data_IF_540894884162
#
_entry.id   IF_540894884162
#
_cell.length_a   1.000
_cell.length_b   1.000
_cell.length_c   1.000
_cell.angle_alpha   90.00
_cell.angle_beta   90.00
_cell.angle_gamma   90.00
#
_symmetry.space_group_name_H-M   'P 1'
#
loop_
_entity.id
_entity.type
_entity.pdbx_description
1 polymer ?
#
# COMPACT_ATOMS: atom_id res chain seq x y z
N UNK A 1 -4.27 8.49 -9.28
CA UNK A 1 -3.33 8.30 -8.19
C UNK A 1 -2.93 9.29 -7.11
N UNK A 2 -3.19 9.16 -6.41
CA UNK A 2 -3.25 10.34 -4.68
C UNK A 2 -2.06 11.28 -5.02
N UNK A 3 -0.50 10.33 -5.11
CA UNK A 3 0.69 11.02 -5.35
C UNK A 3 1.00 11.84 -6.28
N UNK A 4 0.39 11.85 -7.29
CA UNK A 4 0.32 12.92 -8.65
C UNK A 4 -1.00 13.98 -8.46
N UNK A 5 -1.88 14.00 -7.68
CA UNK A 5 -2.81 14.80 -7.12
C UNK A 5 -2.45 16.46 -6.81
N UNK A 6 -3.22 17.58 -7.35
CA UNK A 6 -2.78 18.22 -7.11
C UNK A 6 -4.17 19.68 -6.78
N UNK A 7 -5.21 18.98 -6.57
CA UNK A 7 -6.74 19.37 -6.45
C UNK A 7 -6.84 19.04 -5.07
N UNK A 8 -6.95 19.77 -4.22
CA UNK A 8 -7.28 19.88 -2.23
C UNK A 8 -8.49 18.86 -2.53
N UNK A 9 -9.34 19.31 -3.09
CA UNK A 9 -10.49 18.27 -2.70
C UNK A 9 -10.56 17.24 -2.83
N UNK A 10 -9.84 16.57 -4.08
CA UNK A 10 -9.59 15.10 -4.62
C UNK A 10 -8.59 14.31 -3.50
N UNK A 11 -7.44 14.94 -2.99
CA UNK A 11 -6.69 14.89 -2.09
C UNK A 11 -7.30 14.80 -0.54
N UNK A 12 -8.30 15.47 -0.61
CA UNK A 12 -8.86 14.68 0.78
C UNK A 12 -9.62 13.55 0.66
N UNK A 13 -10.68 14.22 -0.17
CA UNK A 13 -11.59 12.00 -0.87
C UNK A 13 -10.97 11.09 -1.09
N UNK A 14 -9.55 10.79 -1.70
CA UNK A 14 -8.85 10.24 -1.78
C UNK A 14 -8.21 9.59 -0.63
N UNK A 15 -7.66 10.19 0.36
CA UNK A 15 -6.97 10.47 1.61
C UNK A 15 -7.77 9.69 2.51
N UNK A 16 -8.83 10.22 2.82
CA UNK A 16 -10.02 9.66 3.54
C UNK A 16 -10.32 8.13 3.54
N UNK A 17 -10.66 8.16 1.61
CA UNK A 17 -10.61 6.53 1.24
C UNK A 17 -9.58 5.53 1.91
N UNK A 18 -8.20 5.74 1.47
CA UNK A 18 -7.08 5.04 1.70
C UNK A 18 -7.07 5.02 3.47
N UNK A 19 -7.80 5.88 4.17
CA UNK A 19 -7.33 5.84 5.78
C UNK A 19 -8.67 4.83 6.27
N UNK A 20 -9.71 5.00 5.81
CA UNK A 20 -10.95 3.83 5.92
C UNK A 20 -10.66 2.28 5.61
N UNK A 21 -9.85 2.34 4.10
CA UNK A 21 -9.62 0.98 3.81
C UNK A 21 -8.80 0.43 4.21
N UNK A 22 -7.40 0.75 5.19
CA UNK A 22 -6.28 0.73 5.14
C UNK A 22 -5.40 0.81 6.24
N UNK A 23 -6.05 1.85 6.97
CA UNK A 23 -5.39 2.40 8.34
C UNK A 23 -5.89 2.43 9.34
N UNK A 24 -7.54 2.82 9.18
CA UNK A 24 -8.75 2.26 10.18
C UNK A 24 -8.18 0.54 11.24
N UNK A 25 -8.37 0.81 12.47
CA UNK A 25 -8.19 -0.45 12.82
C UNK A 25 -9.72 -1.37 12.88
N UNK A 26 -10.37 -0.75 12.57
CA UNK A 26 -11.57 -1.25 12.38
C UNK A 26 -11.92 -1.70 10.80
N UNK A 27 -11.35 -1.71 9.88
CA UNK A 27 -10.92 -1.86 8.33
C UNK A 27 -10.78 -3.58 8.68
N UNK A 28 -11.71 -3.98 7.38
CA UNK A 28 -11.09 -5.89 7.28
C UNK A 28 -10.10 -5.43 6.13
N UNK A 29 -9.89 -4.71 6.05
CA UNK A 29 -8.18 -4.62 4.81
C UNK A 29 -7.40 -4.04 5.74
N UNK A 30 -7.52 -3.39 6.58
CA UNK A 30 -5.98 -2.98 7.78
C UNK A 30 -4.59 -3.60 7.23
N UNK A 31 -3.64 -2.56 7.38
CA UNK A 31 -2.69 -2.90 6.95
C UNK A 31 -1.57 -2.82 8.51
N UNK A 32 -1.11 -3.91 8.46
CA UNK A 32 -0.04 -3.61 9.62
C UNK A 32 0.87 -2.80 9.66
N UNK A 33 0.93 -1.94 10.54
CA UNK A 33 1.85 -0.73 10.53
C UNK A 33 2.27 -0.37 12.30
N UNK A 34 3.73 0.37 11.97
CA UNK A 34 4.31 0.91 13.52
C UNK A 34 3.11 1.84 13.97
N UNK A 35 3.58 1.71 15.45
CA UNK A 35 2.45 2.55 16.06
C UNK A 35 2.62 4.11 15.77
N UNK A 36 4.27 4.24 15.44
CA UNK A 36 4.41 5.88 15.31
C UNK A 36 3.92 6.19 14.09
N UNK A 37 3.88 5.27 12.82
CA UNK A 37 3.80 5.51 11.33
C UNK A 37 2.05 5.94 11.49
N UNK A 38 1.15 4.80 12.54
CA UNK A 38 0.04 5.17 12.28
C UNK A 38 -0.16 6.75 12.72
N UNK A 39 0.37 7.28 13.69
CA UNK A 39 0.28 8.22 14.41
C UNK A 39 0.75 9.89 13.55
N UNK A 40 1.98 9.59 12.79
CA UNK A 40 2.16 10.41 11.75
C UNK A 40 0.88 10.67 10.90
N UNK A 41 0.30 9.48 10.21
CA UNK A 41 -0.78 9.45 9.64
C UNK A 41 -2.09 10.58 10.14
N UNK A 42 -2.21 9.55 10.75
CA UNK A 42 -3.48 10.77 11.97
C UNK A 42 -3.27 11.96 11.95
N UNK A 43 -2.21 12.64 12.25
CA UNK A 43 -1.50 14.00 12.36
C UNK A 43 -1.79 14.57 11.03
N UNK A 44 -1.41 14.04 9.98
CA UNK A 44 -1.63 14.18 8.45
C UNK A 44 -2.62 14.38 8.21
N UNK A 45 -3.96 13.92 8.63
CA UNK A 45 -5.14 13.48 8.31
C UNK A 45 -6.04 14.94 8.53
N UNK A 46 -5.26 15.75 9.18
CA UNK A 46 -5.93 17.24 9.57
C UNK A 46 -5.80 17.78 8.33
N UNK A 47 -4.39 18.22 7.51
CA UNK A 47 -4.76 18.86 6.14
C UNK A 47 -3.48 17.68 5.19
N UNK A 48 -4.63 16.67 4.71
CA UNK A 48 -4.19 15.77 3.89
C UNK A 48 -3.21 16.16 2.44
N UNK A 49 -1.93 15.47 1.92
CA UNK A 49 -1.32 15.76 1.20
C UNK A 49 -1.27 14.47 0.14
N UNK A 50 -0.56 14.48 -0.95
CA UNK A 50 -0.07 13.59 -1.93
C UNK A 50 0.83 12.28 -1.19
N UNK A 51 1.41 13.23 -0.13
CA UNK A 51 2.74 12.55 0.80
C UNK A 51 2.52 12.21 1.83
N UNK A 52 0.48 11.45 2.73
CA UNK A 52 0.09 12.16 3.68
C UNK A 52 1.02 9.90 4.46
N UNK A 53 0.73 9.38 3.11
CA UNK A 53 1.00 8.17 3.51
C UNK A 53 2.17 7.46 2.70
N UNK A 54 3.44 8.24 2.51
CA UNK A 54 4.87 7.94 1.90
C UNK A 54 5.27 6.88 3.03
N UNK A 55 5.53 7.12 4.43
CA UNK A 55 5.92 6.16 5.64
C UNK A 55 5.60 4.64 5.61
N UNK A 56 4.03 4.75 5.67
CA UNK A 56 3.29 3.79 5.34
C UNK A 56 3.57 2.81 3.91
N UNK A 57 3.61 3.57 2.90
CA UNK A 57 3.96 2.68 2.03
C UNK A 57 5.10 2.08 1.71
N UNK A 58 5.94 2.99 2.24
CA UNK A 58 7.17 2.34 2.24
C UNK A 58 7.38 1.08 3.29
N UNK A 59 7.22 1.18 4.27
CA UNK A 59 6.94 0.17 5.40
C UNK A 59 6.42 -1.04 4.78
N UNK A 60 5.44 -0.89 4.28
CA UNK A 60 4.56 -1.89 3.84
C UNK A 60 5.37 -2.89 2.62
N UNK A 61 5.33 -1.63 1.58
CA UNK A 61 6.43 -2.56 0.67
C UNK A 61 7.63 -3.35 0.83
N UNK A 62 8.20 -2.90 2.03
CA UNK A 62 9.41 -3.16 2.81
C UNK A 62 9.04 -4.90 3.49
N UNK A 63 8.13 -4.68 4.31
CA UNK A 63 7.29 -6.27 4.68
C UNK A 63 6.86 -7.02 3.21
N UNK A 64 6.36 -6.91 1.97
CA UNK A 64 6.02 -7.42 1.49
C UNK A 64 7.38 -8.12 0.60
N UNK A 65 8.28 -7.42 0.48
CA UNK A 65 9.60 -7.69 -0.08
C UNK A 65 10.31 -8.48 0.54
N UNK A 66 10.13 -8.14 1.53
CA UNK A 66 11.09 -9.22 2.91
C UNK A 66 10.39 -10.53 3.05
N UNK A 67 8.61 -10.87 2.71
CA UNK A 67 7.76 -12.05 3.07
C UNK A 67 7.05 -12.58 2.03
N UNK A 68 6.35 -11.83 1.51
CA UNK A 68 5.42 -11.89 0.66
C UNK A 68 6.27 -12.34 -0.84
N UNK A 69 7.19 -11.52 -1.22
CA UNK A 69 7.71 -11.03 -2.57
C UNK A 69 8.66 -12.39 -3.04
N UNK A 70 9.01 -13.07 -1.97
CA UNK A 70 10.55 -14.00 -2.15
C UNK A 70 9.77 -15.44 -2.17
N UNK A 71 8.08 -15.53 -1.37
CA UNK A 71 7.44 -16.78 -1.50
C UNK A 71 6.75 -16.70 -2.56
N UNK A 72 6.38 -15.40 -3.54
CA UNK A 72 5.42 -15.75 -4.60
C UNK A 72 6.86 -16.19 -5.89
N UNK A 73 7.96 -15.49 -5.86
CA UNK A 73 8.83 -15.64 -6.82
C UNK A 73 9.13 -17.37 -6.83
N UNK A 74 8.87 -18.04 -5.84
CA UNK A 74 9.21 -19.26 -5.67
C UNK A 74 8.02 -20.27 -5.89
N UNK A 75 6.61 -19.50 -5.88
CA UNK A 75 5.22 -20.35 -5.88
C UNK A 75 5.26 -21.02 -7.12
N UNK A 76 4.32 -22.14 -7.00
CA UNK A 76 4.14 -23.00 -8.13
C UNK A 76 3.41 -22.36 -9.16
N UNK A 77 2.75 -20.86 -8.77
CA UNK A 77 1.61 -20.06 -9.56
C UNK A 77 2.56 -19.31 -10.60
N UNK A 78 3.14 -18.70 -9.89
CA UNK A 78 4.75 -17.63 -10.41
C UNK A 78 5.51 -18.36 -11.45
N UNK A 79 5.78 -19.99 -11.43
CA UNK A 79 6.48 -20.37 -12.28
C UNK A 79 5.62 -21.37 -13.06
N UNK A 80 4.32 -21.29 -12.71
CA UNK A 80 3.74 -21.55 -14.02
C UNK A 80 3.34 -21.13 -15.21
N UNK A 81 3.53 -19.40 -14.60
CA UNK A 81 3.61 -18.17 -15.73
C UNK A 81 4.27 -18.31 -16.43
N UNK A 82 5.56 -18.55 -15.76
CA UNK A 82 6.90 -18.29 -16.76
C UNK A 82 6.84 -19.45 -17.84
N UNK A 83 6.40 -21.13 -17.17
CA UNK A 83 6.48 -22.05 -18.05
C UNK A 83 5.30 -21.77 -19.27
N UNK A 84 4.80 -21.00 -19.13
CA UNK A 84 3.20 -20.98 -20.12
C UNK A 84 3.86 -19.54 -21.10
N UNK A 85 4.97 -18.97 -20.65
CA UNK A 85 5.72 -18.09 -21.60
C UNK A 85 6.56 -19.26 -22.83
N UNK A 86 7.26 -20.00 -21.81
CA UNK A 86 8.25 -20.85 -22.79
C UNK A 86 7.64 -21.25 -23.70
N UNK A 87 6.45 -22.05 -23.71
CA UNK A 87 5.43 -22.43 -24.73
C UNK A 87 5.34 -22.36 -26.33
N UNK A 88 5.70 -20.75 -26.09
CA UNK A 88 5.26 -20.10 -27.15
C UNK A 88 6.48 -19.77 -28.57
N UNK A 89 7.77 -20.60 -27.84
CA UNK A 89 9.08 -20.30 -28.90
C UNK A 89 9.41 -21.31 -29.54
#
# INVERSE_FOLDING_TARGET
SLKNEQNPDIIEEKARLIYEDYISILSPKEVSLDSRVREVINRNMVEPSPHTFDEAQLQIYTLMHRDSYPRFINSHMYRRLLRNEDIKT
#
